data_IF_489359086958
#
_entry.id   IF_489359086958
#
_cell.length_a   1.000
_cell.length_b   1.000
_cell.length_c   1.000
_cell.angle_alpha   90.00
_cell.angle_beta   90.00
_cell.angle_gamma   90.00
#
_symmetry.space_group_name_H-M   'P 1'
#
loop_
_entity.id
_entity.type
_entity.pdbx_description
1 polymer ?
#
# COMPACT_ATOMS: atom_id res chain seq x y z
N UNK A 1 12.51 3.33 17.66
CA UNK A 1 11.60 3.11 17.17
C UNK A 1 9.99 2.65 17.23
N UNK A 2 8.75 2.87 18.16
CA UNK A 2 7.87 1.81 18.71
C UNK A 2 6.46 1.72 17.56
N UNK A 3 5.97 0.58 17.16
CA UNK A 3 4.34 0.89 17.35
C UNK A 3 3.51 1.60 17.81
N UNK A 4 2.71 2.74 17.45
CA UNK A 4 2.04 3.61 17.63
C UNK A 4 0.76 3.20 16.73
N UNK A 5 -0.46 3.13 17.53
CA UNK A 5 -1.77 3.71 17.20
C UNK A 5 -2.26 4.79 15.98
N UNK A 6 -2.62 4.82 15.08
CA UNK A 6 -2.78 5.73 14.01
C UNK A 6 -4.00 6.24 15.17
N UNK A 7 -4.39 7.90 14.79
CA UNK A 7 -5.12 8.71 15.43
C UNK A 7 -6.51 8.25 14.77
N UNK A 8 -7.78 8.59 15.79
CA UNK A 8 -9.40 8.56 15.57
C UNK A 8 -9.40 8.54 14.16
N UNK A 9 -9.40 9.60 13.26
CA UNK A 9 -9.56 9.93 12.30
C UNK A 9 -9.27 8.76 10.99
N UNK A 10 -7.62 8.52 10.91
CA UNK A 10 -7.07 7.77 10.39
C UNK A 10 -7.54 6.50 10.28
N UNK A 11 -7.77 6.24 11.97
CA UNK A 11 -7.80 4.81 11.85
C UNK A 11 -9.72 4.27 11.57
N UNK A 12 -10.63 5.15 11.74
CA UNK A 12 -11.68 5.06 10.88
C UNK A 12 -11.94 4.78 9.45
N UNK A 13 -10.97 5.56 8.96
CA UNK A 13 -10.89 5.60 7.29
C UNK A 13 -10.17 3.88 7.41
N UNK A 14 -9.42 3.63 7.85
CA UNK A 14 -8.55 2.39 7.60
C UNK A 14 -9.62 1.09 7.70
N UNK A 15 -10.45 1.18 8.54
CA UNK A 15 -11.64 0.55 9.24
C UNK A 15 -12.43 0.44 8.00
N UNK A 16 -12.65 1.64 7.53
CA UNK A 16 -14.20 1.84 6.38
C UNK A 16 -13.23 0.94 5.09
N UNK A 17 -12.31 1.29 4.74
CA UNK A 17 -11.30 0.44 3.25
C UNK A 17 -11.25 -0.51 3.82
N UNK A 18 -11.33 -1.32 5.01
CA UNK A 18 -11.37 -2.88 5.30
C UNK A 18 -12.78 -3.58 5.23
N UNK A 19 -14.09 -2.37 5.12
CA UNK A 19 -15.13 -2.86 5.20
C UNK A 19 -15.51 -3.02 3.83
N UNK A 20 -14.88 -1.92 3.12
CA UNK A 20 -15.19 -1.94 1.47
C UNK A 20 -14.75 -3.52 0.67
N UNK A 21 -13.31 -4.12 1.37
CA UNK A 21 -12.67 -5.07 1.19
C UNK A 21 -10.87 -4.41 0.34
N UNK A 22 -10.09 -3.36 1.27
CA UNK A 22 -9.64 -3.06 0.70
C UNK A 22 -7.93 -4.04 1.43
N UNK A 23 -7.22 -4.50 0.94
CA UNK A 23 -6.23 -5.63 1.22
C UNK A 23 -4.72 -5.20 1.38
N UNK A 24 -4.79 -3.47 1.77
CA UNK A 24 -3.33 -2.63 1.93
C UNK A 24 -3.80 -2.38 3.41
N UNK A 25 -2.34 -2.75 4.16
CA UNK A 25 -1.80 -2.71 5.47
C UNK A 25 -0.96 -1.95 6.01
N UNK A 26 -1.57 -0.78 7.00
CA UNK A 26 -0.59 0.32 7.68
C UNK A 26 -0.24 -0.36 8.79
N UNK A 27 0.73 0.46 9.14
CA UNK A 27 1.82 0.47 9.87
C UNK A 27 2.69 1.50 10.99
N UNK A 28 1.84 1.88 11.78
CA UNK A 28 2.67 3.46 11.98
C UNK A 28 3.89 3.16 13.01
N UNK A 29 4.80 3.86 12.79
CA UNK A 29 5.98 3.82 13.97
C UNK A 29 6.75 5.34 14.58
N UNK A 30 6.10 5.59 15.52
CA UNK A 30 7.10 6.81 16.54
C UNK A 30 8.77 6.76 16.18
N UNK A 31 9.18 7.84 16.27
CA UNK A 31 10.51 7.69 15.89
C UNK A 31 11.23 8.01 17.17
N UNK A 32 12.26 7.75 17.65
CA UNK A 32 13.05 8.45 18.23
C UNK A 32 13.75 10.08 17.67
N UNK A 33 14.33 10.43 18.52
CA UNK A 33 15.07 12.05 18.56
C UNK A 33 15.70 11.97 17.30
N UNK A 34 17.05 10.83 17.65
CA UNK A 34 17.95 10.50 16.64
C UNK A 34 17.42 9.75 15.25
N UNK A 35 16.22 9.29 15.55
CA UNK A 35 15.63 8.21 13.98
C UNK A 35 14.76 9.52 13.45
N UNK A 36 14.25 10.88 13.79
CA UNK A 36 13.80 11.74 13.40
C UNK A 36 14.67 12.82 12.35
N UNK A 37 15.99 12.84 13.26
CA UNK A 37 16.80 13.72 12.73
C UNK A 37 17.97 13.00 11.73
N UNK A 38 18.09 11.91 11.58
CA UNK A 38 18.38 10.75 10.50
C UNK A 38 17.32 11.10 9.38
N UNK A 39 15.84 11.17 9.15
CA UNK A 39 14.98 11.74 8.22
C UNK A 39 15.09 12.62 7.85
N UNK A 40 14.82 13.79 8.99
CA UNK A 40 15.27 15.28 9.00
C UNK A 40 16.41 15.73 7.53
N UNK A 41 17.15 14.83 7.55
CA UNK A 41 18.27 14.91 6.09
C UNK A 41 18.06 15.27 5.00
N UNK A 42 16.69 14.41 4.74
CA UNK A 42 16.30 13.92 3.81
C UNK A 42 17.15 13.58 2.15
N UNK A 43 17.56 12.62 2.99
CA UNK A 43 18.78 12.03 1.97
C UNK A 43 18.75 10.80 2.57
N UNK A 44 18.66 9.64 1.23
CA UNK A 44 18.63 8.52 1.27
C UNK A 44 19.54 7.88 2.48
N UNK A 45 20.87 8.07 2.47
CA UNK A 45 22.18 7.29 3.10
C UNK A 45 21.83 7.40 4.52
N UNK A 46 21.71 8.22 5.32
CA UNK A 46 21.14 8.20 6.94
C UNK A 46 20.39 7.96 7.28
N UNK A 47 19.13 7.70 6.53
CA UNK A 47 17.81 7.45 7.12
C UNK A 47 17.54 5.44 6.54
N UNK A 48 18.41 5.49 5.09
CA UNK A 48 18.06 4.10 5.09
C UNK A 48 17.94 2.84 5.90
N UNK A 49 19.10 3.09 6.94
CA UNK A 49 18.86 1.78 7.95
C UNK A 49 17.79 1.94 8.85
N UNK A 50 17.49 2.96 9.01
CA UNK A 50 16.23 3.52 9.99
C UNK A 50 14.62 3.29 9.27
N UNK A 51 14.93 2.98 8.08
CA UNK A 51 13.83 2.67 6.95
C UNK A 51 14.04 1.19 6.72
N UNK A 52 14.80 0.42 7.07
CA UNK A 52 14.91 -1.06 6.53
C UNK A 52 14.48 -1.67 7.74
N UNK A 53 15.18 -1.18 8.97
CA UNK A 53 14.86 -1.56 10.50
C UNK A 53 12.75 -1.55 10.29
N UNK A 54 12.27 -0.23 10.39
CA UNK A 54 10.99 -0.49 9.71
C UNK A 54 10.08 -0.60 9.33
N UNK A 55 11.08 -1.43 7.73
CA UNK A 55 10.87 -2.42 6.72
C UNK A 55 10.28 -3.53 7.81
N UNK A 56 11.50 -4.02 8.22
CA UNK A 56 11.39 -5.43 9.24
C UNK A 56 10.44 -5.37 10.62
N UNK A 57 10.12 -4.60 10.89
CA UNK A 57 9.24 -4.53 12.17
C UNK A 57 7.95 -4.40 11.40
N UNK A 58 7.53 -3.64 10.98
CA UNK A 58 6.31 -3.85 9.84
C UNK A 58 6.14 -4.70 9.50
N UNK A 59 6.78 -5.64 8.94
CA UNK A 59 6.72 -7.17 8.60
C UNK A 59 6.20 -8.07 9.70
N UNK A 60 6.98 -7.73 10.83
CA UNK A 60 6.63 -8.55 11.64
C UNK A 60 5.45 -8.23 12.97
N UNK A 61 5.11 -6.97 12.41
CA UNK A 61 3.65 -6.61 12.79
C UNK A 61 2.43 -7.02 12.11
N UNK A 62 2.76 -7.10 11.04
CA UNK A 62 1.75 -7.49 9.71
C UNK A 62 1.65 -9.41 10.46
N UNK A 63 2.66 -10.26 10.20
CA UNK A 63 2.46 -11.15 10.90
C UNK A 63 2.10 -11.56 11.73
N UNK A 64 2.04 -10.58 12.52
CA UNK A 64 1.55 -10.84 14.23
C UNK A 64 -0.36 -10.58 14.09
N UNK A 65 -0.68 -9.52 13.63
CA UNK A 65 -1.84 -9.24 12.86
C UNK A 65 -2.55 -10.36 12.22
N UNK A 66 -2.08 -10.86 11.18
CA UNK A 66 -2.69 -11.62 10.53
C UNK A 66 -2.97 -12.95 11.07
N UNK A 67 -2.22 -13.76 12.18
CA UNK A 67 -1.89 -14.53 13.33
C UNK A 67 -3.07 -14.44 13.90
N UNK A 68 -3.05 -13.41 14.11
CA UNK A 68 -4.61 -13.00 15.21
C UNK A 68 -5.89 -13.21 14.76
N UNK A 69 -5.99 -12.78 13.69
CA UNK A 69 -7.15 -12.83 12.52
C UNK A 69 -7.54 -14.23 12.38
N UNK A 70 -6.62 -14.93 12.07
CA UNK A 70 -6.62 -16.26 11.98
C UNK A 70 -7.38 -17.33 12.66
N UNK A 71 -6.43 -16.81 13.56
CA UNK A 71 -6.59 -17.41 15.54
C UNK A 71 -8.25 -17.31 15.42
N UNK A 72 -8.79 -15.82 15.33
CA UNK A 72 -10.13 -15.47 15.77
C UNK A 72 -11.20 -15.99 14.52
N UNK A 73 -10.60 -16.20 13.72
CA UNK A 73 -11.64 -16.62 12.58
C UNK A 73 -12.12 -18.62 12.68
N UNK A 74 -10.82 -18.77 13.91
CA UNK A 74 -10.68 -20.58 13.84
C UNK A 74 -10.16 -21.27 12.50
N UNK A 75 -9.79 -20.50 11.65
CA UNK A 75 -9.08 -20.89 10.55
C UNK A 75 -7.99 -21.44 10.67
N UNK A 76 -7.19 -22.63 10.40
CA UNK A 76 -5.62 -23.47 10.17
C UNK A 76 -5.47 -22.96 9.47
N UNK A 77 -4.41 -21.88 8.69
CA UNK A 77 -4.19 -21.59 7.17
C UNK A 77 -3.25 -23.17 6.76
N UNK A 78 -3.91 -23.55 5.24
CA UNK A 78 -3.68 -24.35 5.08
C UNK A 78 -2.13 -23.93 3.96
N UNK A 79 -2.00 -23.23 3.59
CA UNK A 79 -1.32 -22.97 2.68
C UNK A 79 -0.27 -21.64 3.49
N UNK A 80 0.93 -21.78 2.90
CA UNK A 80 2.28 -21.55 4.03
C UNK A 80 2.33 -19.98 3.96
N UNK A 81 1.99 -19.01 3.07
CA UNK A 81 2.18 -17.76 2.59
C UNK A 81 0.92 -16.79 3.75
N UNK A 82 -0.06 -17.92 4.42
CA UNK A 82 -1.05 -16.98 5.53
C UNK A 82 -0.08 -17.01 6.90
N UNK A 83 0.91 -18.13 7.14
CA UNK A 83 2.48 -17.83 7.89
C UNK A 83 3.54 -16.97 7.52
N UNK A 84 3.26 -15.93 7.47
CA UNK A 84 4.34 -14.36 7.39
C UNK A 84 5.87 -15.32 8.07
N UNK A 85 6.71 -15.64 6.93
CA UNK A 85 7.93 -15.85 7.50
C UNK A 85 9.24 -15.07 6.66
N UNK A 86 9.91 -14.44 7.71
CA UNK A 86 10.73 -13.42 7.13
C UNK A 86 12.08 -14.28 6.55
N UNK A 87 12.76 -14.51 5.60
CA UNK A 87 13.69 -15.25 5.02
C UNK A 87 14.74 -14.74 5.11
N UNK A 88 15.26 -13.15 5.03
CA UNK A 88 16.71 -12.72 4.34
C UNK A 88 16.40 -11.29 5.28
N UNK A 89 17.14 -10.11 4.78
CA UNK A 89 17.22 -8.88 4.99
C UNK A 89 16.31 -8.09 3.90
N UNK A 90 15.93 -7.24 3.82
CA UNK A 90 15.28 -6.13 2.37
C UNK A 90 16.00 -5.63 2.84
N UNK A 91 15.84 -5.37 0.95
CA UNK A 91 16.78 -4.73 -0.03
C UNK A 91 15.95 -3.49 -0.40
N UNK A 92 16.24 -1.80 -0.45
CA UNK A 92 15.59 -0.84 -0.92
C UNK A 92 15.76 0.15 -1.87
N UNK A 93 14.90 0.66 -2.11
CA UNK A 93 15.72 2.10 -3.24
C UNK A 93 14.67 3.03 -3.07
N UNK A 94 15.27 4.30 -3.05
CA UNK A 94 14.35 5.35 -2.70
C UNK A 94 13.78 5.49 -3.77
N UNK A 95 12.47 5.80 -4.14
CA UNK A 95 11.28 6.36 -4.61
C UNK A 95 10.72 7.61 -4.70
N UNK A 96 9.71 8.36 -5.55
CA UNK A 96 9.29 9.68 -5.28
C UNK A 96 8.00 9.14 -5.02
N UNK A 97 7.19 10.27 -4.38
CA UNK A 97 5.79 10.16 -4.04
C UNK A 97 4.57 9.63 -5.05
N UNK A 98 4.95 10.28 -6.15
CA UNK A 98 4.01 9.45 -7.54
C UNK A 98 4.45 8.47 -8.12
N UNK A 99 5.92 7.76 -7.96
CA UNK A 99 6.16 6.71 -8.55
C UNK A 99 5.78 5.45 -6.90
N UNK A 100 5.15 6.05 -5.78
CA UNK A 100 4.59 5.31 -4.95
C UNK A 100 3.52 4.76 -5.08
N UNK A 101 3.00 5.64 -5.67
CA UNK A 101 0.76 5.95 -5.72
C UNK A 101 1.29 5.28 -7.22
N UNK A 102 1.61 4.79 -8.12
CA UNK A 102 1.62 4.80 -9.58
C UNK A 102 0.80 5.17 -10.13
N UNK A 103 0.94 5.00 -11.59
CA UNK A 103 0.81 5.98 -12.98
C UNK A 103 -0.70 5.92 -12.74
N UNK A 104 -1.66 4.93 -12.05
CA UNK A 104 -2.90 4.72 -12.32
C UNK A 104 -3.52 6.05 -11.27
N UNK A 105 -2.78 6.73 -10.63
CA UNK A 105 -2.79 7.87 -9.96
C UNK A 105 -2.46 9.33 -9.91
N UNK A 106 -3.37 10.11 -10.34
CA UNK A 106 -2.95 11.71 -10.17
C UNK A 106 -3.00 12.71 -8.96
N UNK A 107 -1.68 12.74 -8.52
CA UNK A 107 -1.48 13.57 -7.38
C UNK A 107 -2.28 14.97 -7.53
N UNK A 108 -2.01 15.74 -8.56
CA UNK A 108 -2.74 17.14 -8.87
C UNK A 108 -4.06 17.57 -8.50
N UNK A 109 -4.78 15.69 -9.41
CA UNK A 109 -6.05 16.27 -9.26
C UNK A 109 -7.05 15.35 -8.10
N UNK A 110 -6.10 14.36 -7.47
CA UNK A 110 -6.31 13.52 -6.59
C UNK A 110 -7.84 12.69 -7.11
N UNK A 111 -6.98 12.30 -8.18
CA UNK A 111 -8.57 11.15 -9.20
C UNK A 111 -7.36 10.28 -9.79
N UNK A 112 -8.05 9.08 -9.95
CA UNK A 112 -7.76 7.90 -10.48
C UNK A 112 -7.38 8.78 -12.42
N UNK A 113 -6.50 8.04 -13.06
CA UNK A 113 -6.29 8.07 -14.21
C UNK A 113 -7.14 7.43 -14.91
N UNK A 114 -7.33 5.71 -14.73
CA UNK A 114 -7.98 4.58 -15.04
C UNK A 114 -9.35 5.94 -15.79
N UNK A 115 -9.56 5.66 -16.72
CA UNK A 115 -10.35 6.34 -17.55
C UNK A 115 -11.69 6.11 -17.47
N UNK A 116 -12.41 7.18 -17.96
CA UNK A 116 -13.89 7.03 -17.81
C UNK A 116 -14.71 6.10 -18.09
N UNK A 117 -13.99 5.05 -18.64
CA UNK A 117 -14.41 3.67 -19.04
C UNK A 117 -15.02 2.39 -17.65
N UNK A 118 -14.43 2.92 -16.24
CA UNK A 118 -14.75 2.51 -15.09
C UNK A 118 -16.15 3.00 -14.86
N UNK A 119 -16.21 4.14 -15.19
CA UNK A 119 -17.43 5.19 -14.89
C UNK A 119 -18.56 4.33 -15.76
N UNK A 120 -19.22 3.94 -15.93
CA UNK A 120 -20.44 3.30 -15.83
C UNK A 120 -20.33 1.37 -15.79
N UNK A 121 -19.27 1.03 -15.01
CA UNK A 121 -19.68 -0.04 -14.66
C UNK A 121 -20.36 -0.45 -13.77
N UNK A 122 -22.09 -1.23 -14.33
CA UNK A 122 -22.73 -1.57 -13.43
C UNK A 122 -22.50 -3.17 -12.58
N UNK A 123 -21.62 -3.62 -13.12
CA UNK A 123 -21.04 -4.88 -12.31
C UNK A 123 -19.56 -5.03 -12.18
N UNK A 124 -19.50 -5.82 -11.03
CA UNK A 124 -17.62 -5.93 -10.76
C UNK A 124 -16.89 -6.28 -12.17
N UNK A 125 -17.65 -7.46 -12.73
CA UNK A 125 -17.14 -8.37 -14.20
C UNK A 125 -16.69 -7.36 -15.24
N UNK A 126 -17.87 -6.17 -15.20
CA UNK A 126 -17.26 -4.84 -15.91
C UNK A 126 -16.47 -3.96 -15.85
N UNK A 127 -16.68 -4.09 -14.52
CA UNK A 127 -15.06 -3.12 -13.56
C UNK A 127 -13.84 -3.60 -14.60
N UNK A 128 -13.85 -5.09 -13.69
CA UNK A 128 -12.67 -5.89 -14.02
C UNK A 128 -12.59 -6.17 -15.90
N UNK A 129 -13.39 -6.62 -16.85
CA UNK A 129 -13.36 -6.24 -17.89
C UNK A 129 -12.43 -4.62 -18.59
N UNK A 130 -13.09 -3.58 -18.03
CA UNK A 130 -12.30 -2.31 -18.38
C UNK A 130 -11.16 -1.98 -17.65
N UNK A 131 -10.81 -2.97 -16.20
CA UNK A 131 -9.26 -2.73 -15.95
C UNK A 131 -8.13 -3.28 -17.21
N UNK A 132 -8.63 -4.82 -17.25
CA UNK A 132 -8.09 -5.73 -18.36
C UNK A 132 -7.75 -4.47 -19.81
N UNK A 133 -8.38 -4.28 -20.08
CA UNK A 133 -8.20 -3.15 -21.09
C UNK A 133 -7.44 -2.28 -20.88
N UNK A 134 -7.50 -1.56 -19.99
CA UNK A 134 -6.69 0.09 -19.25
C UNK A 134 -5.16 -1.01 -19.06
N UNK A 135 -4.94 -2.08 -18.77
CA UNK A 135 -3.72 -2.33 -18.60
C UNK A 135 -3.47 -2.95 -19.77
N UNK A 136 -4.16 -3.75 -20.67
CA UNK A 136 -3.49 -4.04 -22.30
C UNK A 136 -3.33 -2.90 -22.94
N UNK A 137 -3.72 -1.75 -22.98
CA UNK A 137 -3.63 -0.27 -23.14
C UNK A 137 -2.06 0.31 -22.89
N UNK A 138 -1.90 -0.15 -21.47
CA UNK A 138 -0.26 0.27 -20.94
C UNK A 138 0.66 -0.65 -21.54
N UNK A 139 0.08 -1.79 -21.66
CA UNK A 139 1.20 -3.00 -21.85
C UNK A 139 1.51 -2.33 -23.46
N UNK A 140 0.69 -2.03 -24.68
CA UNK A 140 0.79 -1.40 -25.58
C UNK A 140 2.07 -0.61 -25.72
N UNK A 141 1.85 0.15 -25.22
CA UNK A 141 2.74 1.41 -25.39
C UNK A 141 4.35 1.58 -24.50
N UNK A 142 4.57 -0.11 -23.96
CA UNK A 142 5.93 -0.51 -23.81
C UNK A 142 6.44 0.46 -22.45
N UNK A 143 5.22 0.75 -21.42
CA UNK A 143 5.59 1.61 -20.30
C UNK A 143 5.75 -0.29 -19.01
N UNK A 144 6.68 -1.16 -19.23
CA UNK A 144 6.70 -2.09 -17.97
C UNK A 144 6.18 -3.52 -19.10
N UNK A 145 7.37 -4.16 -19.11
CA UNK A 145 7.34 -4.99 -19.77
C UNK A 145 6.55 -6.60 -19.19
N UNK A 146 5.83 -6.20 -17.75
CA UNK A 146 5.05 -7.36 -17.53
C UNK A 146 3.44 -6.27 -17.64
N UNK A 147 3.29 -5.04 -17.99
CA UNK A 147 2.40 -4.34 -17.90
C UNK A 147 1.16 -4.09 -16.51
N UNK A 148 1.71 -4.93 -15.30
CA UNK A 148 1.14 -4.34 -14.39
C UNK A 148 1.71 -2.92 -14.04
N UNK A 149 0.28 -1.94 -13.98
CA UNK A 149 0.72 -0.91 -13.37
C UNK A 149 1.00 -1.06 -12.00
N UNK A 150 2.36 -0.92 -11.66
CA UNK A 150 2.44 -1.65 -10.29
C UNK A 150 2.49 0.52 -9.40
N UNK A 151 1.50 -0.02 -8.06
CA UNK A 151 1.30 1.32 -6.84
C UNK A 151 0.10 0.97 -5.91
N UNK A 152 0.59 1.76 -5.28
CA UNK A 152 -0.38 1.52 -3.56
C UNK A 152 -1.71 2.07 -4.16
N UNK A 153 -1.87 2.77 -5.34
CA UNK A 153 -3.36 3.69 -5.73
C UNK A 153 -3.90 2.55 -6.58
N UNK A 154 -3.35 1.75 -7.29
CA UNK A 154 -4.40 0.17 -7.32
C UNK A 154 -4.49 -0.65 -7.09
N UNK A 155 -3.47 -1.33 -5.96
CA UNK A 155 -3.75 -2.51 -4.90
C UNK A 155 -5.05 -1.60 -4.18
N UNK A 156 -5.12 -0.30 -4.07
CA UNK A 156 -6.08 0.06 -2.77
C UNK A 156 -7.50 0.21 -3.91
N UNK A 157 -7.49 0.81 -4.50
CA UNK A 157 -8.68 0.99 -5.58
C UNK A 157 -9.34 -0.13 -6.42
N UNK A 158 -8.88 -1.35 -6.39
CA UNK A 158 -9.01 -2.65 -7.70
C UNK A 158 -7.98 -3.75 -6.66
N UNK A 159 -8.50 -4.26 -5.51
CA UNK A 159 -8.00 -5.31 -4.84
C UNK A 159 -8.76 -6.77 -5.41
N UNK A 160 -7.88 -7.42 -5.50
CA UNK A 160 -8.16 -8.92 -6.43
C UNK A 160 -9.69 -9.83 -6.76
N UNK A 161 -10.19 -9.89 -5.63
CA UNK A 161 -11.36 -10.16 -5.51
C UNK A 161 -12.41 -9.24 -5.56
N UNK A 162 -12.10 -8.26 -5.87
CA UNK A 162 -12.96 -7.06 -6.14
C UNK A 162 -13.63 -6.34 -5.12
N UNK A 163 -13.75 -5.45 -4.75
CA UNK A 163 -14.33 -4.78 -3.23
C UNK A 163 -16.12 -5.56 -3.46
N UNK A 164 -16.74 -5.58 -2.19
CA UNK A 164 -17.66 -5.91 -1.77
C UNK A 164 -18.85 -5.20 -2.46
N UNK A 165 -18.71 -3.77 -3.18
CA UNK A 165 -19.67 -3.43 -3.72
C UNK A 165 -19.61 -2.64 -5.10
N UNK A 166 -20.41 -2.57 -6.19
CA UNK A 166 -20.28 -2.25 -7.31
C UNK A 166 -21.07 -0.94 -8.28
N UNK A 167 -20.60 0.08 -8.65
CA UNK A 167 -21.24 0.99 -9.29
C UNK A 167 -20.26 1.90 -9.66
N UNK A 168 -21.01 3.17 -9.96
CA UNK A 168 -20.60 4.53 -10.18
C UNK A 168 -19.78 5.15 -9.15
N UNK A 169 -21.19 5.65 -8.23
CA UNK A 169 -21.21 6.49 -6.99
C UNK A 169 -19.98 5.22 -6.46
N UNK A 170 -19.56 4.27 -6.09
CA UNK A 170 -18.88 3.74 -5.01
C UNK A 170 -17.45 3.57 -5.54
N UNK A 171 -17.57 3.97 -6.67
CA UNK A 171 -16.07 4.51 -7.42
C UNK A 171 -15.37 5.47 -6.57
N UNK A 172 -16.22 6.86 -6.85
CA UNK A 172 -16.14 8.06 -6.67
C UNK A 172 -15.89 8.27 -5.00
N UNK A 173 -16.72 7.38 -4.01
CA UNK A 173 -16.84 7.40 -3.19
C UNK A 173 -15.09 6.44 -2.22
N UNK A 174 -14.91 5.69 -3.05
CA UNK A 174 -13.29 5.06 -3.27
C UNK A 174 -12.45 5.92 -3.28
N UNK A 175 -12.16 6.61 -4.18
CA UNK A 175 -11.70 7.60 -5.05
C UNK A 175 -11.85 8.62 -4.02
N UNK A 176 -12.60 9.21 -2.95
CA UNK A 176 -12.59 10.10 -2.44
C UNK A 176 -11.85 9.38 -0.67
N UNK A 177 -12.18 8.02 -0.24
CA UNK A 177 -11.87 7.68 0.56
C UNK A 177 -10.23 7.37 0.12
N UNK A 178 -9.82 7.07 -0.84
CA UNK A 178 -8.58 6.98 -1.19
C UNK A 178 -7.52 8.28 -0.93
N UNK A 179 -8.19 9.26 -1.21
CA UNK A 179 -7.52 10.94 -1.54
C UNK A 179 -7.85 11.24 0.15
N UNK A 180 -9.21 10.94 0.84
CA UNK A 180 -8.55 11.19 2.11
C UNK A 180 -7.79 10.75 3.29
N UNK A 181 -7.67 9.32 2.85
CA UNK A 181 -6.39 8.28 3.74
C UNK A 181 -5.27 9.21 3.39
N UNK A 182 -5.11 9.25 2.16
CA UNK A 182 -3.41 9.54 1.67
C UNK A 182 -3.36 11.58 2.20
N UNK A 183 -4.80 12.25 2.24
CA UNK A 183 -4.41 13.20 3.01
C UNK A 183 -4.12 13.55 4.18
N UNK A 184 -4.83 12.67 5.21
CA UNK A 184 -4.54 12.23 6.85
C UNK A 184 -3.21 12.06 7.16
N UNK A 185 -2.70 10.82 5.92
CA UNK A 185 -1.62 10.03 6.05
C UNK A 185 -0.20 10.75 5.71
N UNK A 186 -0.49 12.05 4.24
CA UNK A 186 0.55 12.25 4.22
C UNK A 186 0.45 13.77 3.82
N UNK A 187 -0.70 14.42 3.07
CA UNK A 187 -0.93 15.80 2.94
C UNK A 187 -1.40 16.41 3.86
N UNK A 188 -0.91 16.08 5.20
CA UNK A 188 -1.27 17.08 6.18
C UNK A 188 0.71 17.97 6.36
N UNK A 189 1.21 17.02 5.19
CA UNK A 189 3.20 16.91 5.38
C UNK A 189 3.51 18.36 4.12
N UNK A 190 3.34 19.32 4.47
CA UNK A 190 4.14 20.34 3.22
C UNK A 190 5.84 19.71 3.42
N UNK A 191 6.13 18.81 3.96
CA UNK A 191 7.17 17.98 4.51
C UNK A 191 7.95 17.04 3.07
N UNK A 192 9.05 16.74 2.49
CA UNK A 192 9.44 15.80 1.73
C UNK A 192 9.06 14.56 2.18
N UNK A 193 8.62 13.85 1.66
CA UNK A 193 8.06 12.52 1.83
C UNK A 193 9.79 11.73 1.75
N UNK A 194 10.18 10.90 2.61
CA UNK A 194 11.08 9.97 2.32
C UNK A 194 10.49 8.58 2.24
N UNK A 195 10.44 8.34 0.83
CA UNK A 195 9.52 6.62 0.18
C UNK A 195 10.62 5.76 0.10
N UNK A 196 10.82 4.59 0.73
CA UNK A 196 11.94 3.79 -0.28
C UNK A 196 10.78 2.68 -0.35
N UNK A 197 10.72 1.77 -1.19
CA UNK A 197 10.64 0.61 -2.49
C UNK A 197 10.96 -0.43 -1.62
N UNK A 198 10.88 -1.80 -1.34
CA UNK A 198 11.50 -3.10 -0.57
C UNK A 198 11.74 -3.91 -1.60
N UNK A 199 12.03 -4.61 -1.63
CA UNK A 199 12.30 -5.96 -2.37
C UNK A 199 11.43 -6.77 -1.72
N UNK A 200 10.94 -8.32 -2.70
CA UNK A 200 10.17 -8.93 -1.85
C UNK A 200 10.52 -10.58 -2.10
N UNK A 201 11.72 -10.87 -2.22
CA UNK A 201 12.73 -12.07 -1.93
C UNK A 201 12.71 -12.30 -0.96
N UNK A 202 12.80 -11.41 0.52
CA UNK A 202 12.85 -11.74 1.83
C UNK A 202 11.65 -12.27 2.72
N UNK A 203 10.78 -12.21 2.09
CA UNK A 203 9.10 -13.16 3.15
C UNK A 203 8.30 -13.48 2.08
N UNK A 204 7.78 -14.53 2.52
CA UNK A 204 6.81 -15.64 1.71
C UNK A 204 5.60 -14.31 1.86
N UNK A 205 5.20 -13.79 2.47
CA UNK A 205 4.30 -12.65 2.42
C UNK A 205 4.20 -12.51 1.20
N UNK A 206 5.13 -12.21 0.07
CA UNK A 206 4.56 -12.15 -0.75
C UNK A 206 4.70 -12.94 -1.94
N UNK A 207 4.77 -14.20 -1.24
CA UNK A 207 4.63 -15.49 -2.61
C UNK A 207 3.02 -15.46 -2.71
N UNK A 208 2.13 -15.15 -2.11
CA UNK A 208 0.64 -14.89 -2.63
C UNK A 208 0.80 -13.67 -3.02
N UNK A 209 0.46 -13.72 -4.19
CA UNK A 209 -0.52 -12.06 -5.01
C UNK A 209 0.67 -11.81 -6.35
N UNK A 210 1.81 -11.80 -6.16
CA UNK A 210 2.44 -11.59 -7.21
C UNK A 210 1.83 -12.42 -8.67
N UNK A 211 0.97 -13.00 -8.75
CA UNK A 211 0.44 -12.97 -10.32
C UNK A 211 -0.54 -12.15 -10.27
N UNK A 212 -1.30 -11.21 -9.42
CA UNK A 212 -2.28 -9.85 -9.47
C UNK A 212 -1.68 -8.86 -9.86
N UNK A 213 -0.84 -8.35 -9.21
CA UNK A 213 -0.52 -6.57 -9.04
C UNK A 213 1.12 -6.62 -9.15
N UNK A 214 1.97 -7.92 -8.60
CA UNK A 214 2.77 -7.60 -8.18
C UNK A 214 2.86 -7.44 -6.11
N UNK A 215 3.80 -6.68 -5.53
CA UNK A 215 3.85 -7.14 -4.06
C UNK A 215 4.62 -6.00 -4.23
N UNK A 216 3.75 -5.03 -3.02
CA UNK A 216 4.46 -3.38 -2.86
C UNK A 216 4.86 -3.70 -1.21
N UNK A 217 5.31 -3.09 -0.70
CA UNK A 217 5.89 -2.71 0.67
C UNK A 217 6.53 -1.51 0.53
N UNK A 218 6.39 -0.39 1.23
CA UNK A 218 7.15 0.93 1.40
C UNK A 218 7.08 1.01 2.93
N UNK A 219 8.04 2.04 3.26
CA UNK A 219 8.23 2.98 4.08
C UNK A 219 8.08 4.22 3.87
N UNK A 220 7.25 5.37 4.12
CA UNK A 220 7.31 6.54 4.05
C UNK A 220 7.61 7.29 5.12
N UNK A 221 8.76 8.04 5.29
CA UNK A 221 9.10 9.08 6.60
C UNK A 221 8.94 10.26 6.13
N UNK A 222 8.01 10.93 7.48
CA UNK A 222 7.52 12.40 7.53
C UNK A 222 8.21 12.77 8.52
N UNK A 223 9.09 13.65 7.93
CA UNK A 223 10.97 14.19 8.46
C UNK A 223 10.02 15.20 9.86
N UNK A 224 8.83 15.72 9.08
CA UNK A 224 7.90 16.98 10.19
C UNK A 224 7.54 16.65 11.57
N UNK A 225 7.06 15.00 11.60
CA UNK A 225 5.94 14.39 12.07
C UNK A 225 6.72 13.21 13.06
N UNK A 226 8.03 13.51 13.27
CA UNK A 226 9.30 11.92 13.75
C UNK A 226 7.82 10.88 13.83
N UNK A 227 7.47 10.96 12.21
CA UNK A 227 6.55 9.61 12.07
C UNK A 227 7.47 8.67 10.85
N UNK A 228 7.23 7.15 11.02
CA UNK A 228 7.29 6.73 9.83
C UNK A 228 5.94 5.80 9.94
N UNK A 229 5.98 5.21 8.45
CA UNK A 229 4.51 4.63 7.99
C UNK A 229 5.32 3.42 7.28
N UNK A 230 4.52 1.56 7.39
CA UNK A 230 5.04 0.72 7.26
C UNK A 230 3.78 0.63 5.73
N UNK A 231 3.71 1.16 4.76
CA UNK A 231 2.78 -0.01 4.01
C UNK A 231 2.67 -0.62 2.81
N UNK A 232 2.05 -2.34 3.69
CA UNK A 232 1.92 -3.54 2.98
C UNK A 232 0.79 -3.39 2.02
N UNK A 233 0.71 -4.27 0.66
CA UNK A 233 -0.24 -4.48 0.12
C UNK A 233 0.42 -6.05 -0.42
N UNK A 234 -0.63 -6.88 -0.43
CA UNK A 234 -0.59 -8.32 -0.71
C UNK A 234 -2.20 -8.75 -1.22
N UNK A 235 -2.35 -9.89 -1.99
CA UNK A 235 -3.30 -10.39 -2.71
C UNK A 235 -4.06 -11.45 -1.37
N UNK A 236 -3.01 -11.09 -0.85
CA UNK A 236 -4.00 -12.49 0.24
C UNK A 236 -4.31 -12.47 1.61
N UNK A 237 -4.19 -10.50 1.73
CA UNK A 237 -4.51 -9.52 2.90
C UNK A 237 -6.28 -9.39 2.92
#
# INVERSE_FOLDING_TARGET
MREAPFGSNVASLLQEAREVGVVVDFVRFELTSEEADALQAHTSEPAYPHCRAAALEGMQVLARRNRERLARLGVTPREPAFRIQIRGEPHGRHVDYDTMLGPSWCTRTRRSRLDGRLRGAASVAEETAAMEGYLRWHHARGRDEDGLDPGLARAFLSPPYGLRASGDALWREREDLFARLLDELFYRLASPLLVHEWSDDWSNYFDSGREWWGTLYYTVGIADADELVVIGASSSD
#
